data_IF_168898503164
#
_entry.id   IF_168898503164
#
_cell.length_a   1.000
_cell.length_b   1.000
_cell.length_c   1.000
_cell.angle_alpha   90.00
_cell.angle_beta   90.00
_cell.angle_gamma   90.00
#
_symmetry.space_group_name_H-M   'P 1'
#
loop_
_entity.id
_entity.type
_entity.pdbx_description
1 polymer ?
#
# COMPACT_ATOMS: atom_id res chain seq x y z
N UNK A 1 -10.84 -10.58 10.35
CA UNK A 1 -10.97 -10.76 8.51
C UNK A 1 -9.86 -10.91 7.69
N UNK A 2 -9.05 -9.61 7.20
CA UNK A 2 -7.74 -9.46 6.73
C UNK A 2 -6.41 -10.84 7.34
N UNK A 3 -6.52 -10.50 8.13
CA UNK A 3 -5.81 -11.64 8.94
C UNK A 3 -5.68 -13.45 8.40
N UNK A 4 -7.40 -13.56 8.74
CA UNK A 4 -8.13 -15.02 8.19
C UNK A 4 -7.52 -14.98 6.89
N UNK A 5 -7.58 -14.17 5.65
CA UNK A 5 -7.22 -13.90 4.42
C UNK A 5 -6.25 -14.11 4.24
N UNK A 6 -5.04 -13.56 5.03
CA UNK A 6 -3.62 -13.71 4.90
C UNK A 6 -3.09 -15.33 5.20
N UNK A 7 -3.26 -15.83 6.44
CA UNK A 7 -3.51 -16.97 6.83
C UNK A 7 -3.56 -18.27 5.53
N UNK A 8 -4.85 -17.91 4.97
CA UNK A 8 -4.93 -18.64 3.85
C UNK A 8 -4.37 -18.53 2.11
N UNK A 9 -3.22 -17.65 2.55
CA UNK A 9 -2.37 -17.63 1.35
C UNK A 9 -3.50 -16.14 0.07
N UNK A 10 -4.44 -15.10 0.79
CA UNK A 10 -5.37 -14.69 0.14
C UNK A 10 -4.24 -13.05 -0.05
N UNK A 11 -5.07 -12.15 -0.87
CA UNK A 11 -4.02 -11.08 -1.15
C UNK A 11 -5.14 -9.34 -0.44
N UNK A 12 -4.46 -8.53 -0.38
CA UNK A 12 -5.40 -7.67 0.03
C UNK A 12 -6.49 -7.13 -0.46
N UNK A 13 -6.19 -7.24 -2.33
CA UNK A 13 -7.23 -6.52 -3.42
C UNK A 13 -6.46 -7.04 -4.56
N UNK A 14 -7.62 -7.69 -4.85
CA UNK A 14 -7.85 -8.02 -6.53
C UNK A 14 -8.17 -6.54 -7.03
N UNK A 15 -8.92 -5.70 -6.93
CA UNK A 15 -9.18 -4.68 -8.00
C UNK A 15 -9.42 -3.48 -7.13
N UNK A 16 -10.29 -3.49 -6.23
CA UNK A 16 -10.75 -2.48 -5.82
C UNK A 16 -9.79 -1.18 -4.88
N UNK A 17 -8.27 -2.10 -4.88
CA UNK A 17 -7.48 -1.29 -4.04
C UNK A 17 -7.52 -1.39 -2.69
N UNK A 18 -5.87 -0.76 -2.29
CA UNK A 18 -5.53 -0.72 -0.50
C UNK A 18 -6.04 0.42 -0.07
N UNK A 19 -6.23 1.83 -0.70
CA UNK A 19 -6.76 2.53 0.27
C UNK A 19 -6.06 3.00 1.32
N UNK A 20 -6.51 4.05 2.35
CA UNK A 20 -6.51 4.04 3.72
C UNK A 20 -6.65 3.40 4.42
N UNK A 21 -7.80 2.21 4.50
CA UNK A 21 -8.53 1.26 5.01
C UNK A 21 -7.55 0.12 4.70
N UNK A 22 -6.92 -0.42 4.27
CA UNK A 22 -6.20 -1.77 4.02
C UNK A 22 -4.35 -1.34 4.55
N UNK A 23 -4.15 -0.23 3.75
CA UNK A 23 -2.65 0.12 3.76
C UNK A 23 -1.74 -0.38 4.98
N UNK A 24 -2.22 -0.59 6.04
CA UNK A 24 -1.68 -2.02 6.87
C UNK A 24 -1.32 -3.06 6.33
N UNK A 25 -2.31 -3.74 5.65
CA UNK A 25 -1.71 -4.75 5.24
C UNK A 25 -1.15 -4.77 3.77
N UNK A 26 -0.64 -3.63 3.38
CA UNK A 26 0.21 -3.89 2.34
C UNK A 26 1.52 -4.67 2.07
N UNK A 27 1.68 -5.42 3.02
CA UNK A 27 2.51 -6.11 3.60
C UNK A 27 1.85 -7.59 2.78
N UNK A 28 0.98 -7.99 2.85
CA UNK A 28 0.32 -9.20 2.09
C UNK A 28 0.80 -9.25 0.92
N UNK A 29 1.05 -8.29 -0.12
CA UNK A 29 1.37 -8.19 -1.71
C UNK A 29 2.75 -7.43 -1.97
N UNK A 30 3.44 -6.47 -1.14
CA UNK A 30 4.38 -5.84 -1.48
C UNK A 30 5.51 -6.01 -0.46
N UNK A 31 6.59 -6.41 -0.75
CA UNK A 31 7.65 -6.31 -0.13
C UNK A 31 8.49 -4.95 0.63
N UNK A 32 8.89 -4.92 1.59
CA UNK A 32 9.79 -3.64 1.71
C UNK A 32 10.95 -2.51 0.54
N UNK A 33 11.02 -3.57 -0.20
CA UNK A 33 11.75 -2.89 -0.96
C UNK A 33 10.74 -2.60 -2.17
N UNK A 34 9.60 -3.05 -2.60
CA UNK A 34 8.69 -2.86 -3.45
C UNK A 34 7.89 -0.83 -3.20
N UNK A 35 7.57 -1.00 -1.59
CA UNK A 35 7.39 0.13 -0.56
C UNK A 35 8.26 1.24 -1.17
N UNK A 36 9.79 0.93 -0.57
CA UNK A 36 10.74 1.72 -0.54
C UNK A 36 10.79 2.76 -2.43
N UNK A 37 10.40 1.29 -3.37
CA UNK A 37 10.60 2.08 -4.49
C UNK A 37 9.14 3.36 -4.65
N UNK A 38 7.99 2.42 -4.41
CA UNK A 38 6.81 3.08 -4.30
C UNK A 38 6.77 5.10 -3.85
N UNK A 39 7.60 4.72 -2.68
CA UNK A 39 7.89 5.82 -1.77
C UNK A 39 8.69 6.89 -2.84
N UNK A 40 9.45 6.61 -3.74
CA UNK A 40 10.68 6.81 -4.56
C UNK A 40 9.89 7.82 -5.70
N UNK A 41 9.17 6.91 -6.05
CA UNK A 41 8.16 7.36 -7.24
C UNK A 41 7.50 8.65 -6.54
N UNK A 42 7.25 8.14 -5.60
CA UNK A 42 6.08 8.92 -5.35
C UNK A 42 6.76 10.80 -4.74
N UNK A 43 7.86 10.72 -4.33
CA UNK A 43 8.69 11.91 -3.78
C UNK A 43 9.63 12.66 -5.11
N UNK A 44 9.37 11.78 -6.48
CA UNK A 44 10.05 12.25 -7.29
C UNK A 44 8.91 12.92 -8.11
N UNK A 45 7.38 12.87 -8.34
CA UNK A 45 6.37 13.32 -9.04
C UNK A 45 5.43 14.53 -7.70
N UNK A 46 5.09 14.03 -6.11
CA UNK A 46 4.97 15.16 -6.05
C UNK A 46 5.69 15.50 -4.37
N UNK A 47 6.69 16.09 -4.70
CA UNK A 47 7.50 16.17 -3.75
C UNK A 47 7.11 17.06 -2.63
N UNK A 48 5.71 17.64 -2.48
CA UNK A 48 4.91 18.64 -1.46
C UNK A 48 4.06 17.74 -0.69
N UNK A 49 3.54 16.80 -1.32
CA UNK A 49 3.00 15.63 -0.97
C UNK A 49 1.14 16.08 -1.12
N UNK A 50 0.91 16.80 -2.07
CA UNK A 50 -0.33 17.26 -2.51
C UNK A 50 -1.20 16.23 -2.96
N UNK A 51 -0.66 15.30 -3.36
CA UNK A 51 -1.14 14.28 -4.32
C UNK A 51 -2.00 13.14 -3.43
N UNK A 52 -2.58 13.26 -2.63
CA UNK A 52 -3.65 12.02 -1.69
C UNK A 52 -2.21 11.74 -0.79
N UNK A 53 -1.85 12.68 0.24
CA UNK A 53 -0.62 12.03 0.93
C UNK A 53 -1.19 11.35 2.10
N UNK A 54 -2.33 11.27 2.86
CA UNK A 54 -2.47 10.36 3.53
C UNK A 54 -3.14 8.63 3.75
N UNK A 55 -3.17 8.70 2.13
CA UNK A 55 -4.22 6.98 1.47
C UNK A 55 -3.05 5.61 1.44
N UNK A 56 -1.97 5.80 0.98
CA UNK A 56 -1.38 4.87 0.88
C UNK A 56 -0.14 5.00 1.69
N UNK A 57 0.78 6.02 1.98
CA UNK A 57 1.72 6.13 2.98
C UNK A 57 1.37 6.79 4.00
N UNK A 58 1.80 7.01 4.96
CA UNK A 58 1.98 8.13 5.80
C UNK A 58 3.37 8.62 6.05
#
# INVERSE_FOLDING_TARGET
MMGLIAECGGNVSSEHGVGSRKRAYLGMSRQANDVAAMRRVKAALDPTGYLNAAVLFD
#
